data_IF_130143607120
#
_entry.id   IF_130143607120
#
_cell.length_a   1.000
_cell.length_b   1.000
_cell.length_c   1.000
_cell.angle_alpha   90.00
_cell.angle_beta   90.00
_cell.angle_gamma   90.00
#
_symmetry.space_group_name_H-M   'P 1'
#
loop_
_entity.id
_entity.type
_entity.pdbx_description
1 polymer ?
#
# COMPACT_ATOMS: atom_id res chain seq x y z
N UNK A 1 40.62 -0.46 -23.98
CA UNK A 1 39.95 -0.69 -22.90
C UNK A 1 39.36 0.60 -23.03
N UNK A 2 37.87 1.12 -23.21
CA UNK A 2 36.74 1.92 -23.56
C UNK A 2 36.22 1.94 -22.17
N UNK A 3 36.82 2.94 -21.33
CA UNK A 3 35.70 3.06 -19.77
C UNK A 3 34.42 3.18 -20.83
N UNK A 4 33.79 2.83 -20.43
CA UNK A 4 32.39 3.06 -20.10
C UNK A 4 32.25 3.84 -18.87
N UNK A 5 31.75 5.25 -19.62
CA UNK A 5 31.53 6.97 -18.58
C UNK A 5 29.91 6.06 -17.94
N UNK A 6 30.10 5.75 -16.33
CA UNK A 6 29.00 5.18 -15.51
C UNK A 6 28.17 6.62 -15.32
N UNK A 7 27.30 7.44 -16.37
CA UNK A 7 26.52 8.78 -15.68
C UNK A 7 26.32 8.22 -13.90
N UNK A 8 26.61 9.58 -13.32
CA UNK A 8 26.26 9.44 -11.42
C UNK A 8 24.99 8.75 -11.23
N UNK A 9 24.24 7.98 -10.44
CA UNK A 9 23.21 7.51 -10.40
C UNK A 9 21.97 8.20 -10.11
N UNK A 10 21.60 8.50 -10.68
CA UNK A 10 19.91 9.39 -10.73
C UNK A 10 19.57 9.55 -8.93
N UNK A 11 19.23 10.86 -8.76
CA UNK A 11 18.65 11.15 -7.38
C UNK A 11 17.17 10.29 -7.21
N UNK A 12 17.12 9.36 -6.28
CA UNK A 12 16.03 8.73 -5.53
C UNK A 12 15.38 9.80 -4.48
N UNK A 13 13.92 10.43 -4.60
CA UNK A 13 13.30 10.76 -3.18
C UNK A 13 12.82 9.69 -2.78
N UNK A 14 12.96 9.41 -1.36
CA UNK A 14 12.60 9.00 -0.64
C UNK A 14 11.01 9.85 0.22
N UNK A 15 9.73 9.64 0.30
CA UNK A 15 9.13 10.00 0.86
C UNK A 15 8.25 9.41 1.65
N UNK A 16 8.11 10.26 3.35
CA UNK A 16 7.59 9.35 4.49
C UNK A 16 6.97 10.67 5.39
N UNK A 17 5.31 9.96 5.06
CA UNK A 17 4.20 10.67 5.91
C UNK A 17 4.90 10.34 7.46
N UNK A 18 4.67 11.10 7.83
CA UNK A 18 4.95 11.10 9.68
C UNK A 18 3.81 11.35 10.62
N UNK A 19 2.89 11.27 11.36
CA UNK A 19 2.22 11.68 12.55
C UNK A 19 2.14 10.74 13.44
N UNK A 20 3.04 11.49 14.75
CA UNK A 20 2.96 10.97 16.15
C UNK A 20 3.83 9.23 16.01
N UNK A 21 5.43 9.81 15.17
CA UNK A 21 5.94 8.45 15.09
C UNK A 21 7.30 8.55 15.51
N UNK A 22 7.31 8.79 16.94
CA UNK A 22 8.61 9.33 17.92
C UNK A 22 9.10 8.13 18.05
N UNK A 23 8.45 6.82 18.67
CA UNK A 23 9.06 5.51 18.18
C UNK A 23 9.56 4.87 17.42
N UNK A 24 8.81 4.73 16.39
CA UNK A 24 9.42 4.10 15.43
C UNK A 24 10.15 4.87 14.04
N UNK A 25 10.31 5.96 13.74
CA UNK A 25 10.71 6.88 13.09
C UNK A 25 12.29 6.73 12.30
N UNK A 26 12.83 6.51 13.85
CA UNK A 26 14.23 6.63 14.23
C UNK A 26 14.75 5.16 13.17
N UNK A 27 14.56 4.20 13.99
CA UNK A 27 14.41 2.81 13.21
C UNK A 27 14.57 2.94 11.29
N UNK A 28 13.17 3.36 10.96
CA UNK A 28 12.74 3.72 9.96
C UNK A 28 14.10 4.76 8.95
N UNK A 29 14.29 5.76 9.23
CA UNK A 29 15.62 6.33 8.94
C UNK A 29 16.66 5.95 8.95
N UNK A 30 17.15 4.96 10.28
CA UNK A 30 18.31 4.51 9.91
C UNK A 30 18.50 3.38 8.50
N UNK A 31 17.21 2.57 8.56
CA UNK A 31 17.37 1.62 7.60
C UNK A 31 17.35 2.13 6.05
N UNK A 32 17.00 3.51 5.95
CA UNK A 32 17.26 4.17 4.69
C UNK A 32 18.46 4.60 4.63
N UNK A 33 19.53 5.44 5.65
CA UNK A 33 21.29 5.31 5.63
C UNK A 33 21.17 4.33 5.19
N UNK A 34 21.33 3.14 5.18
CA UNK A 34 21.99 1.73 5.14
C UNK A 34 21.73 1.38 3.70
N UNK A 35 20.86 2.15 2.83
CA UNK A 35 20.28 1.46 1.37
C UNK A 35 22.01 1.81 0.65
N UNK A 36 21.53 0.86 -0.55
CA UNK A 36 22.83 0.23 -1.51
C UNK A 36 23.03 1.41 -2.18
N UNK A 37 21.98 2.00 -2.93
CA UNK A 37 21.60 3.42 -3.64
C UNK A 37 22.31 4.33 -3.13
N UNK A 38 23.45 5.27 -3.48
CA UNK A 38 24.23 5.80 -2.74
C UNK A 38 24.22 7.78 -3.04
N UNK A 39 22.38 7.62 -3.72
CA UNK A 39 22.45 9.49 -4.00
C UNK A 39 21.23 9.10 -4.07
N UNK A 40 20.34 9.54 -2.01
CA UNK A 40 19.30 9.43 -2.00
C UNK A 40 19.05 10.93 -1.68
N UNK A 41 17.74 11.60 -1.14
CA UNK A 41 17.07 12.40 -0.13
C UNK A 41 16.14 11.64 0.14
N UNK A 42 16.23 12.10 1.70
CA UNK A 42 14.85 11.39 2.50
C UNK A 42 14.09 13.13 2.76
N UNK A 43 12.85 13.01 2.17
CA UNK A 43 11.48 13.88 2.66
C UNK A 43 10.85 13.47 4.00
N UNK A 44 10.56 14.02 5.14
CA UNK A 44 9.77 13.47 6.18
C UNK A 44 8.61 14.41 6.12
N UNK A 45 7.46 14.40 6.04
CA UNK A 45 6.54 15.17 5.79
C UNK A 45 5.61 14.84 7.73
N UNK A 46 5.87 15.81 8.49
CA UNK A 46 5.64 15.92 9.78
C UNK A 46 4.35 16.20 9.65
N UNK A 47 3.24 15.67 9.50
CA UNK A 47 1.35 16.04 9.68
C UNK A 47 0.82 16.56 10.80
N UNK A 48 1.62 17.51 11.57
CA UNK A 48 1.12 18.09 12.74
C UNK A 48 1.15 17.13 13.87
N UNK A 49 2.24 15.92 13.92
CA UNK A 49 2.81 15.53 15.29
C UNK A 49 2.43 16.32 17.15
N UNK A 50 1.84 15.69 17.39
CA UNK A 50 1.52 15.89 18.88
C UNK A 50 2.75 15.70 19.87
N UNK A 51 3.30 14.44 19.80
CA UNK A 51 4.50 13.78 20.05
C UNK A 51 6.00 14.44 20.25
N UNK A 52 6.64 13.82 20.63
CA UNK A 52 8.24 14.32 20.33
C UNK A 52 8.65 14.21 18.67
N UNK A 53 7.71 13.42 17.83
CA UNK A 53 8.22 13.24 16.24
C UNK A 53 9.50 14.84 16.08
N UNK A 54 8.68 15.62 16.23
CA UNK A 54 9.60 16.95 15.53
C UNK A 54 11.05 17.13 16.76
N UNK A 55 11.26 16.89 17.34
CA UNK A 55 12.29 16.89 18.12
C UNK A 55 13.32 15.58 17.63
N UNK A 56 12.90 14.45 17.41
CA UNK A 56 13.74 13.27 16.44
C UNK A 56 13.59 13.81 15.14
N UNK A 57 12.82 14.33 14.10
CA UNK A 57 13.47 15.21 13.42
C UNK A 57 14.52 16.42 13.27
N UNK A 58 14.44 16.74 14.63
CA UNK A 58 15.68 17.47 14.47
C UNK A 58 16.71 17.55 14.42
N UNK A 59 17.02 16.22 15.31
CA UNK A 59 18.29 15.47 15.55
C UNK A 59 18.99 14.90 14.38
N UNK A 60 18.24 14.67 13.10
CA UNK A 60 18.85 13.99 12.22
C UNK A 60 19.50 15.15 11.00
N UNK A 61 19.13 16.54 11.65
CA UNK A 61 19.72 17.73 10.96
C UNK A 61 19.74 17.75 9.39
N UNK A 62 20.75 18.35 8.27
CA UNK A 62 20.72 17.88 6.88
C UNK A 62 21.03 16.73 6.73
N UNK A 63 20.57 15.86 7.73
CA UNK A 63 20.94 14.30 6.54
C UNK A 63 19.82 14.22 6.53
N UNK A 64 18.47 14.65 6.48
CA UNK A 64 16.87 14.39 5.74
C UNK A 64 16.12 15.57 5.70
N UNK A 65 15.28 15.80 4.94
CA UNK A 65 14.51 17.60 4.63
C UNK A 65 13.03 17.04 5.44
N UNK A 66 13.04 17.73 6.11
CA UNK A 66 11.59 17.79 7.13
C UNK A 66 10.94 18.86 6.68
N UNK A 67 9.71 18.67 5.96
CA UNK A 67 8.41 19.07 5.84
C UNK A 67 7.20 19.13 6.86
N UNK A 68 6.89 20.64 7.81
CA UNK A 68 5.73 20.24 8.47
C UNK A 68 4.51 21.11 8.10
N UNK A 69 3.37 20.31 8.47
CA UNK A 69 2.41 21.08 7.89
C UNK A 69 1.18 20.99 9.41
N UNK A 70 0.03 21.59 8.68
CA UNK A 70 -1.15 21.03 10.03
C UNK A 70 -1.92 19.92 9.36
N UNK A 71 -2.01 19.02 10.22
CA UNK A 71 -2.70 17.58 10.35
C UNK A 71 -3.46 17.65 9.23
N UNK A 72 -3.56 17.25 7.73
CA UNK A 72 -4.02 16.70 6.56
C UNK A 72 -4.71 15.35 6.46
N UNK A 73 -3.88 14.74 7.40
CA UNK A 73 -3.94 13.04 7.09
C UNK A 73 -2.92 12.53 5.88
N UNK A 74 -2.86 11.46 5.80
CA UNK A 74 -1.80 10.96 5.19
C UNK A 74 -2.16 10.90 3.46
N UNK A 75 -3.69 11.58 2.59
CA UNK A 75 -3.01 12.11 1.34
C UNK A 75 -2.44 13.04 1.15
N UNK A 76 -2.56 13.86 2.10
CA UNK A 76 -2.29 15.33 2.23
C UNK A 76 -0.51 15.06 2.54
N UNK A 77 -0.60 14.43 3.19
CA UNK A 77 1.38 14.64 3.60
C UNK A 77 1.82 13.79 2.55
N UNK A 78 1.52 12.32 2.07
CA UNK A 78 2.20 12.07 0.78
C UNK A 78 2.29 13.26 -0.32
N UNK A 79 0.87 13.71 -0.74
CA UNK A 79 1.10 14.90 -1.61
C UNK A 79 1.89 16.15 -1.40
N UNK A 80 2.22 15.78 -0.22
CA UNK A 80 3.24 17.47 0.27
C UNK A 80 4.83 16.77 -0.31
N UNK A 81 4.62 15.67 0.14
CA UNK A 81 6.42 15.29 -0.01
C UNK A 81 6.68 14.58 -1.28
N UNK A 82 5.48 14.04 -2.11
CA UNK A 82 5.86 14.13 -3.71
C UNK A 82 6.00 15.19 -4.23
N UNK A 83 5.33 16.38 -4.00
CA UNK A 83 5.38 17.72 -4.80
C UNK A 83 6.65 18.39 -4.24
N UNK A 84 7.52 18.07 -2.58
CA UNK A 84 8.96 18.35 -2.38
C UNK A 84 9.70 17.69 -2.99
N UNK A 85 9.32 16.49 -3.92
CA UNK A 85 10.93 15.79 -4.46
C UNK A 85 11.19 15.86 -5.44
N UNK A 86 12.50 15.92 -5.73
CA UNK A 86 13.51 16.24 -6.53
C UNK A 86 14.44 15.10 -7.41
N UNK A 87 14.13 13.96 -6.99
CA UNK A 87 14.44 13.03 -7.45
C UNK A 87 13.73 12.24 -8.63
N UNK A 88 14.49 12.08 -9.98
CA UNK A 88 14.00 11.38 -11.09
C UNK A 88 12.99 10.06 -10.95
N UNK A 89 13.28 10.04 -9.47
CA UNK A 89 12.41 8.64 -9.03
C UNK A 89 12.10 9.04 -7.57
N UNK A 90 10.77 8.33 -7.38
CA UNK A 90 10.29 8.42 -5.94
C UNK A 90 9.66 6.90 -5.47
N UNK A 91 10.45 7.23 -3.89
CA UNK A 91 10.15 5.50 -3.38
C UNK A 91 9.13 6.36 -2.45
N UNK A 92 7.67 5.58 -2.08
CA UNK A 92 7.38 5.53 -0.92
C UNK A 92 7.80 5.32 0.28
N UNK A 93 7.25 5.46 1.62
CA UNK A 93 7.85 4.66 2.71
C UNK A 93 7.16 5.02 3.95
N UNK A 94 6.41 4.42 4.75
CA UNK A 94 5.76 4.27 5.87
C UNK A 94 6.84 4.88 7.11
N UNK A 95 6.52 5.54 7.98
CA UNK A 95 7.57 5.74 9.32
C UNK A 95 7.72 4.60 10.93
N UNK A 96 7.10 3.55 10.54
CA UNK A 96 7.08 2.69 11.12
C UNK A 96 7.18 1.22 10.34
N UNK A 97 7.69 1.24 8.82
CA UNK A 97 8.52 0.00 8.06
C UNK A 97 10.21 -0.06 8.34
N UNK A 98 10.78 -0.70 7.97
CA UNK A 98 11.64 -1.29 7.01
C UNK A 98 12.07 -1.19 6.45
N UNK A 99 13.39 -0.71 5.73
CA UNK A 99 13.77 -0.57 3.86
C UNK A 99 14.79 -1.71 3.78
N UNK A 100 14.37 -2.78 3.53
CA UNK A 100 15.91 -3.74 3.63
C UNK A 100 16.97 -2.85 2.11
N UNK A 101 18.65 -2.96 2.15
CA UNK A 101 19.55 -2.27 2.13
C UNK A 101 19.53 -2.14 0.34
N UNK A 102 19.24 -3.41 -0.23
CA UNK A 102 18.98 -3.30 -1.64
C UNK A 102 17.74 -3.17 -2.50
N UNK A 103 16.76 -2.22 -1.51
CA UNK A 103 15.58 -1.79 -1.91
C UNK A 103 15.48 -0.66 -3.47
N UNK A 104 15.89 0.28 -2.71
CA UNK A 104 16.24 1.44 -3.81
C UNK A 104 17.23 1.10 -4.91
N UNK A 105 18.12 0.63 -4.99
CA UNK A 105 18.90 -0.17 -5.97
C UNK A 105 18.10 -0.84 -6.83
N UNK A 106 17.60 -2.07 -6.68
CA UNK A 106 16.94 -2.84 -7.32
C UNK A 106 15.39 -2.31 -7.96
N UNK A 107 15.05 -1.73 -7.44
CA UNK A 107 13.99 -1.51 -8.26
C UNK A 107 14.36 -0.02 -9.07
N UNK A 108 14.98 0.92 -8.69
CA UNK A 108 15.73 1.84 -9.32
C UNK A 108 16.26 0.65 -11.14
N UNK A 109 17.04 -0.31 -10.82
CA UNK A 109 17.13 -0.80 -11.64
C UNK A 109 15.80 -1.45 -12.74
N UNK A 110 14.53 -1.90 -12.41
CA UNK A 110 13.49 -2.39 -12.38
C UNK A 110 13.04 -1.42 -13.70
N UNK A 111 12.93 -0.32 -12.94
CA UNK A 111 12.56 0.88 -13.70
C UNK A 111 13.45 1.54 -14.87
N UNK A 112 14.93 1.16 -15.01
CA UNK A 112 15.65 1.74 -15.88
C UNK A 112 16.09 0.13 -17.11
N UNK A 113 15.70 -0.66 -16.70
CA UNK A 113 15.64 -1.47 -17.64
C UNK A 113 14.43 -1.93 -18.64
N UNK A 114 12.86 -1.42 -18.08
CA UNK A 114 12.34 -1.40 -18.66
C UNK A 114 11.62 -0.23 -18.76
N UNK A 115 11.56 0.85 -19.71
CA UNK A 115 11.26 2.01 -19.78
C UNK A 115 9.74 2.17 -19.89
N UNK A 116 8.84 1.37 -20.09
CA UNK A 116 7.39 1.21 -20.24
C UNK A 116 6.92 1.05 -18.94
N UNK A 117 7.82 0.50 -17.82
CA UNK A 117 7.08 0.52 -16.31
C UNK A 117 7.22 1.86 -15.93
N UNK A 118 5.77 2.25 -15.30
CA UNK A 118 5.69 3.18 -14.91
C UNK A 118 6.00 3.47 -13.19
N UNK A 119 5.31 2.32 -12.65
CA UNK A 119 5.66 1.81 -11.26
C UNK A 119 6.17 0.83 -10.66
N UNK A 120 7.22 0.71 -9.83
CA UNK A 120 7.59 -0.43 -9.63
C UNK A 120 7.21 -0.58 -7.79
N UNK A 121 7.08 -1.84 -7.82
CA UNK A 121 6.72 -2.67 -6.63
C UNK A 121 7.10 -3.62 -5.72
N UNK A 122 7.33 -4.15 -5.01
CA UNK A 122 7.43 -5.74 -4.34
C UNK A 122 7.13 -6.49 -3.26
N UNK A 123 7.35 -7.54 -3.28
CA UNK A 123 6.93 -8.51 -1.96
C UNK A 123 7.81 -7.61 -0.96
N UNK A 124 7.23 -8.06 0.26
CA UNK A 124 7.66 -7.37 1.92
C UNK A 124 7.44 -8.71 2.98
N UNK A 125 8.30 -8.45 3.84
CA UNK A 125 8.10 -9.48 4.79
C UNK A 125 7.13 -8.52 5.95
N UNK A 126 6.66 -9.42 6.80
CA UNK A 126 5.58 -8.65 8.10
C UNK A 126 6.45 -9.44 9.52
N UNK A 127 6.44 -8.58 10.65
CA UNK A 127 7.33 -8.51 11.81
C UNK A 127 6.30 -7.58 12.47
N UNK A 128 6.32 -7.84 13.90
CA UNK A 128 5.32 -7.06 15.06
C UNK A 128 6.69 -7.12 16.30
N UNK A 129 6.47 -6.92 17.28
CA UNK A 129 6.93 -7.08 18.54
C UNK A 129 7.69 -8.22 19.17
N UNK A 130 6.99 -9.17 18.72
CA UNK A 130 7.54 -10.64 18.76
C UNK A 130 8.61 -11.59 18.30
N UNK A 131 8.60 -10.34 16.39
CA UNK A 131 9.43 -11.22 16.05
C UNK A 131 8.92 -11.12 13.96
N UNK A 132 9.33 -11.76 13.49
CA UNK A 132 8.99 -12.26 12.30
C UNK A 132 7.04 -12.99 12.37
N UNK A 133 6.37 -12.31 11.73
CA UNK A 133 5.24 -13.01 11.47
C UNK A 133 5.25 -13.65 9.74
N UNK A 134 5.74 -13.22 8.65
CA UNK A 134 5.58 -13.72 7.51
C UNK A 134 7.07 -13.01 6.82
N UNK A 135 7.09 -14.38 6.11
CA UNK A 135 7.94 -13.59 4.75
C UNK A 135 7.26 -13.84 3.54
N UNK A 136 7.76 -12.98 2.47
CA UNK A 136 7.24 -13.04 1.57
C UNK A 136 6.04 -13.24 1.14
N UNK A 137 5.36 -11.65 2.33
CA UNK A 137 4.07 -11.32 2.77
C UNK A 137 2.78 -10.77 2.19
N UNK A 138 2.85 -10.26 0.75
CA UNK A 138 1.93 -9.79 -0.06
C UNK A 138 0.76 -10.80 -0.59
N UNK A 139 1.04 -12.00 -0.58
CA UNK A 139 0.07 -13.11 -1.13
C UNK A 139 -0.75 -12.92 0.29
N UNK A 140 -0.25 -13.32 1.43
CA UNK A 140 -1.39 -13.20 2.59
C UNK A 140 -1.75 -11.84 3.18
N UNK A 141 -1.54 -11.15 2.64
CA UNK A 141 -1.74 -9.61 3.15
C UNK A 141 -3.54 -9.42 1.93
N UNK A 142 -2.30 -9.38 0.30
CA UNK A 142 -3.62 -9.19 -0.61
C UNK A 142 -4.61 -10.27 -1.42
N UNK A 143 -5.91 -10.25 -0.46
CA UNK A 143 -6.80 -11.52 -1.16
C UNK A 143 -6.38 -11.28 -2.62
N UNK A 144 -6.67 -10.41 -3.63
CA UNK A 144 -6.08 -10.49 -5.02
C UNK A 144 -5.06 -11.59 -5.60
N UNK A 145 -4.06 -11.26 -4.59
CA UNK A 145 -2.66 -12.37 -5.03
C UNK A 145 -3.42 -13.73 -4.55
N UNK A 146 -3.38 -13.91 -3.09
CA UNK A 146 -3.58 -14.90 -2.19
C UNK A 146 -4.81 -15.89 -3.40
N UNK A 147 -5.70 -15.31 -4.11
CA UNK A 147 -7.07 -15.53 -4.40
C UNK A 147 -7.08 -16.59 -6.17
N UNK A 148 -5.61 -15.45 -6.59
CA UNK A 148 -5.15 -15.85 -8.18
C UNK A 148 -4.45 -17.22 -7.76
N UNK A 149 -4.69 -17.71 -9.14
CA UNK A 149 -4.26 -19.58 -9.35
C UNK A 149 -2.65 -19.58 -9.48
N UNK A 150 -1.89 -18.68 -9.87
CA UNK A 150 -0.58 -18.37 -10.32
C UNK A 150 -0.25 -17.34 -9.55
N UNK A 151 -0.42 -16.80 -8.40
CA UNK A 151 -0.50 -15.62 -7.81
C UNK A 151 -0.11 -14.66 -8.44
N UNK A 152 0.96 -13.42 -8.03
CA UNK A 152 1.06 -12.36 -9.04
C UNK A 152 1.29 -12.65 -10.64
N UNK A 153 1.70 -13.69 -10.79
CA UNK A 153 1.63 -14.05 -12.57
C UNK A 153 0.12 -13.98 -13.05
N UNK A 154 -0.57 -14.18 -12.49
CA UNK A 154 -2.11 -14.00 -13.05
C UNK A 154 -2.41 -12.65 -13.13
N UNK A 155 -1.96 -11.72 -12.42
CA UNK A 155 -2.22 -10.29 -12.33
C UNK A 155 -1.10 -9.31 -13.12
N UNK A 156 -0.13 -10.15 -13.57
CA UNK A 156 0.72 -9.60 -14.71
C UNK A 156 1.61 -10.14 -15.56
N UNK A 157 1.21 -9.91 -16.55
CA UNK A 157 1.47 -10.89 -18.51
C UNK A 157 2.88 -11.13 -18.06
N UNK A 158 3.73 -10.77 -17.58
CA UNK A 158 5.07 -11.01 -17.84
C UNK A 158 6.11 -11.39 -16.92
N UNK A 159 6.87 -12.21 -17.84
CA UNK A 159 7.76 -12.87 -16.42
C UNK A 159 9.12 -13.00 -16.79
N UNK A 160 9.69 -12.08 -15.97
CA UNK A 160 11.53 -12.00 -16.10
C UNK A 160 12.12 -12.10 -15.19
N UNK A 161 13.68 -12.77 -15.75
CA UNK A 161 14.58 -12.98 -14.54
C UNK A 161 15.49 -11.55 -14.95
N UNK A 162 15.66 -11.04 -13.42
CA UNK A 162 16.54 -9.60 -13.40
C UNK A 162 17.76 -10.44 -12.45
N UNK A 163 19.21 -10.41 -12.63
CA UNK A 163 20.35 -9.99 -12.07
C UNK A 163 20.18 -8.69 -11.05
N UNK A 164 20.51 -9.01 -10.00
CA UNK A 164 20.61 -8.37 -9.14
C UNK A 164 22.41 -7.87 -8.49
N UNK A 165 23.52 -8.31 -9.43
CA UNK A 165 24.87 -7.92 -9.31
C UNK A 165 24.98 -6.25 -9.08
N UNK A 166 25.82 -6.13 -8.42
CA UNK A 166 25.63 -4.53 -8.09
C UNK A 166 24.33 -3.96 -7.57
N UNK A 167 23.37 -4.61 -7.15
CA UNK A 167 21.94 -3.82 -6.49
C UNK A 167 22.63 -4.35 -4.68
N UNK A 168 23.27 -5.49 -4.63
CA UNK A 168 23.02 -5.91 -3.32
C UNK A 168 24.09 -5.80 -2.28
N UNK A 169 24.09 -5.55 -1.12
CA UNK A 169 24.96 -5.46 -0.50
C UNK A 169 26.36 -6.12 -0.64
N UNK A 170 27.63 -5.25 -0.15
CA UNK A 170 28.59 -6.10 -0.17
C UNK A 170 28.77 -6.95 0.58
N UNK A 171 28.75 -8.55 0.24
CA UNK A 171 29.23 -9.46 0.97
C UNK A 171 29.60 -10.63 0.44
N UNK A 172 30.54 -11.10 0.69
CA UNK A 172 31.28 -12.90 -0.05
C UNK A 172 30.95 -13.51 0.55
N UNK A 173 29.44 -13.71 0.56
CA UNK A 173 28.65 -14.96 0.69
C UNK A 173 27.40 -14.80 0.06
N UNK A 174 26.72 -14.61 -0.76
CA UNK A 174 25.49 -14.08 -1.60
C UNK A 174 25.59 -15.15 -2.19
N UNK A 175 24.99 -16.17 -2.39
CA UNK A 175 24.82 -17.52 -2.89
C UNK A 175 24.23 -16.86 -4.37
N UNK A 176 24.69 -17.87 -5.37
CA UNK A 176 24.56 -17.28 -6.86
C UNK A 176 22.84 -17.23 -7.12
N UNK A 177 21.78 -18.26 -6.61
CA UNK A 177 20.54 -17.77 -6.41
C UNK A 177 20.06 -16.75 -5.75
N UNK A 178 20.51 -15.80 -5.05
CA UNK A 178 20.25 -14.83 -4.23
C UNK A 178 20.27 -13.60 -5.24
N UNK A 179 21.52 -13.83 -6.47
CA UNK A 179 21.64 -12.83 -7.27
C UNK A 179 20.55 -12.66 -8.18
N UNK A 180 19.62 -13.48 -8.67
CA UNK A 180 18.62 -13.32 -9.40
C UNK A 180 17.34 -13.08 -8.71
N UNK A 181 16.56 -12.38 -9.00
CA UNK A 181 14.96 -12.16 -8.92
C UNK A 181 13.99 -12.52 -10.19
N UNK A 182 13.05 -12.55 -9.67
CA UNK A 182 11.22 -12.61 -10.82
C UNK A 182 11.42 -11.70 -11.07
N UNK A 183 10.82 -10.64 -11.90
CA UNK A 183 9.88 -9.41 -12.09
C UNK A 183 8.87 -9.89 -12.58
N UNK A 184 7.87 -9.60 -11.98
CA UNK A 184 6.38 -9.73 -13.01
C UNK A 184 5.99 -8.56 -13.35
N UNK A 185 5.41 -8.10 -14.98
CA UNK A 185 5.07 -6.67 -15.19
C UNK A 185 3.94 -7.16 -16.36
N UNK A 186 3.49 -5.69 -16.43
CA UNK A 186 2.18 -5.37 -17.43
C UNK A 186 1.43 -4.61 -17.02
N UNK A 187 0.26 -4.96 -18.07
CA UNK A 187 -0.76 -3.85 -17.22
C UNK A 187 -1.84 -4.11 -16.79
N UNK A 188 -1.36 -3.50 -15.08
CA UNK A 188 -2.74 -3.54 -13.84
C UNK A 188 -3.50 -3.13 -13.59
N UNK A 189 -3.99 -2.52 -14.70
CA UNK A 189 -5.20 -1.68 -14.36
C UNK A 189 -6.87 -2.43 -14.45
N UNK A 190 -6.64 -3.47 -15.16
CA UNK A 190 -8.08 -4.41 -14.85
C UNK A 190 -7.89 -5.37 -13.86
N UNK A 191 -7.02 -5.28 -12.96
CA UNK A 191 -6.48 -6.88 -11.74
C UNK A 191 -6.59 -5.28 -10.40
N UNK A 192 -6.25 -4.22 -11.02
CA UNK A 192 -6.18 -3.18 -9.57
C UNK A 192 -7.68 -2.62 -9.67
N UNK A 193 -8.56 -2.24 -10.92
CA UNK A 193 -9.62 -1.98 -11.00
C UNK A 193 -11.07 -2.92 -9.92
N UNK A 194 -10.45 -4.35 -10.17
CA UNK A 194 -11.01 -5.28 -8.78
C UNK A 194 -10.80 -5.15 -7.05
N UNK A 195 -9.27 -4.64 -7.27
CA UNK A 195 -8.68 -4.69 -5.45
C UNK A 195 -7.13 -4.11 -6.08
N UNK A 196 -6.79 -3.79 -4.80
CA UNK A 196 -5.11 -3.58 -4.61
C UNK A 196 -4.61 -4.63 -4.58
N UNK A 197 -3.50 -5.27 -4.97
CA UNK A 197 -2.32 -5.58 -4.60
C UNK A 197 -0.80 -5.12 -4.66
N UNK A 198 -0.81 -3.42 -4.74
CA UNK A 198 0.12 -2.90 -4.64
C UNK A 198 0.63 -2.54 -3.31
N UNK A 199 1.85 -2.52 -2.04
CA UNK A 199 1.56 -2.42 -0.66
C UNK A 199 2.42 -0.82 -0.87
N UNK A 200 1.94 0.37 -0.75
CA UNK A 200 2.45 1.71 -0.83
C UNK A 200 3.65 1.90 -0.56
N UNK A 201 4.22 1.50 0.93
CA UNK A 201 5.54 1.52 1.34
C UNK A 201 6.68 0.78 0.39
N UNK A 202 6.33 -0.02 -0.72
CA UNK A 202 7.16 -0.69 -1.57
C UNK A 202 7.35 -0.16 -2.81
N UNK A 203 6.55 1.08 -3.21
CA UNK A 203 6.61 1.55 -4.50
C UNK A 203 7.16 2.27 -4.22
N UNK A 204 8.00 2.35 -5.92
CA UNK A 204 8.94 3.11 -6.60
C UNK A 204 8.45 3.61 -7.75
N UNK A 205 8.13 4.66 -8.23
CA UNK A 205 7.65 5.66 -9.60
C UNK A 205 8.35 6.52 -10.40
N UNK A 206 8.31 6.69 -11.55
CA UNK A 206 9.04 7.93 -11.80
C UNK A 206 8.07 9.02 -11.78
N UNK A 207 8.98 10.46 -11.75
CA UNK A 207 8.27 11.83 -10.65
C UNK A 207 7.80 12.54 -11.93
N UNK A 208 8.16 12.12 -13.20
CA UNK A 208 6.99 12.56 -14.56
C UNK A 208 5.95 12.35 -14.62
N UNK A 209 5.56 11.23 -13.89
CA UNK A 209 3.82 10.54 -13.87
C UNK A 209 3.18 11.30 -12.83
N UNK A 210 3.55 12.11 -12.14
CA UNK A 210 2.83 13.35 -11.47
C UNK A 210 2.07 13.96 -12.33
N UNK A 211 2.62 14.70 -13.64
CA UNK A 211 2.38 15.22 -14.38
C UNK A 211 1.41 15.15 -15.54
N UNK A 212 1.07 13.45 -15.01
CA UNK A 212 -0.29 12.81 -15.72
C UNK A 212 -1.21 12.10 -15.14
N UNK A 213 -1.04 11.77 -13.87
CA UNK A 213 -1.84 11.21 -13.03
C UNK A 213 -2.51 11.93 -11.75
N UNK A 214 -1.37 13.25 -11.57
CA UNK A 214 -1.37 14.13 -9.98
C UNK A 214 -1.51 13.11 -8.87
N UNK A 215 -1.34 14.07 -7.44
CA UNK A 215 -0.98 13.33 -6.59
C UNK A 215 -2.10 12.66 -5.77
N UNK A 216 -2.11 12.44 -4.82
CA UNK A 216 -2.93 11.47 -3.61
C UNK A 216 -4.41 12.56 -3.34
N UNK A 217 -5.41 12.10 -3.66
CA UNK A 217 -6.88 12.36 -3.58
C UNK A 217 -7.49 12.24 -2.23
N UNK A 218 -7.37 13.49 -1.59
CA UNK A 218 -7.57 13.54 0.24
C UNK A 218 -9.12 13.00 0.50
N UNK A 219 -10.34 13.01 -0.93
CA UNK A 219 -11.07 12.73 -1.12
C UNK A 219 -11.22 10.76 -0.64
N UNK A 220 -10.77 10.41 -1.13
CA UNK A 220 -10.39 8.63 -1.02
C UNK A 220 -9.90 8.56 0.26
N UNK A 221 -9.67 9.49 1.19
CA UNK A 221 -9.15 8.90 2.38
C UNK A 221 -7.91 7.82 2.66
N UNK A 222 -8.42 6.91 3.98
CA UNK A 222 -7.46 5.75 4.18
C UNK A 222 -7.03 4.99 2.58
N UNK A 223 -7.44 5.39 1.51
CA UNK A 223 -7.34 4.08 0.52
C UNK A 223 -7.24 5.03 -0.66
N UNK A 224 -6.38 6.19 -0.42
CA UNK A 224 -5.57 6.87 -1.25
C UNK A 224 -4.74 6.75 -2.44
N UNK A 225 -3.89 5.50 -1.66
CA UNK A 225 -3.11 4.52 -2.54
C UNK A 225 -3.82 3.67 -3.73
N UNK A 226 -5.05 3.60 -2.98
CA UNK A 226 -5.80 2.25 -3.92
C UNK A 226 -6.10 3.06 -5.30
N UNK A 227 -6.92 4.43 -4.84
CA UNK A 227 -7.41 5.53 -5.99
C UNK A 227 -6.36 5.78 -6.67
N UNK A 228 -5.04 5.75 -6.73
CA UNK A 228 -3.42 6.90 -6.87
C UNK A 228 -2.91 5.73 -7.86
N UNK A 229 -2.76 4.48 -7.55
CA UNK A 229 -2.15 3.06 -8.14
C UNK A 229 -3.37 2.94 -9.40
N UNK A 230 -4.65 3.09 -9.04
CA UNK A 230 -5.61 3.01 -10.52
C UNK A 230 -5.48 3.92 -11.30
N UNK A 231 -5.34 5.05 -11.34
CA UNK A 231 -4.72 6.25 -12.13
C UNK A 231 -3.61 5.83 -12.76
N UNK A 232 -2.34 5.16 -11.81
CA UNK A 232 -0.99 5.42 -12.60
C UNK A 232 -0.91 3.83 -13.65
N UNK A 233 -2.05 2.69 -12.97
CA UNK A 233 -1.94 1.63 -13.87
C UNK A 233 -2.88 1.52 -15.51
N UNK A 234 -3.62 2.86 -15.35
CA UNK A 234 -4.04 3.54 -16.68
C UNK A 234 -3.41 3.99 -17.61
N UNK A 235 -2.35 4.25 -17.17
CA UNK A 235 -1.23 4.90 -17.91
C UNK A 235 0.08 4.26 -18.70
N UNK A 236 -0.01 3.45 -17.64
CA UNK A 236 1.30 2.65 -18.24
C UNK A 236 1.76 1.25 -17.22
N UNK A 237 2.78 0.65 -17.50
CA UNK A 237 3.10 -0.67 -16.90
C UNK A 237 3.36 -0.34 -15.63
N UNK A 238 2.70 -1.47 -15.06
CA UNK A 238 3.68 -1.90 -13.06
C UNK A 238 4.18 -2.96 -13.33
N UNK A 239 5.31 -2.90 -12.42
CA UNK A 239 6.56 -3.94 -12.22
C UNK A 239 6.24 -4.26 -11.25
N UNK A 240 6.21 -5.90 -10.47
CA UNK A 240 6.61 -6.32 -9.29
C UNK A 240 7.43 -7.23 -8.98
N UNK A 241 8.79 -7.14 -8.27
CA UNK A 241 9.79 -7.62 -7.88
C UNK A 241 9.31 -8.96 -6.41
N UNK A 242 9.55 -10.12 -6.85
CA UNK A 242 9.24 -11.56 -6.24
C UNK A 242 10.32 -11.76 -5.02
N UNK A 243 10.68 -10.31 -4.67
CA UNK A 243 11.91 -10.49 -3.78
C UNK A 243 11.16 -9.75 -2.72
N UNK A 244 11.11 -9.93 -1.02
CA UNK A 244 10.95 -9.10 -0.10
C UNK A 244 12.20 -7.75 0.27
N UNK A 245 11.84 -6.75 -0.54
CA UNK A 245 12.56 -5.49 -0.44
C UNK A 245 12.21 -4.29 1.21
N UNK A 246 11.05 -4.95 1.53
CA UNK A 246 10.66 -4.09 2.84
C UNK A 246 10.17 -5.04 3.60
N UNK A 247 10.43 -4.66 5.63
CA UNK A 247 9.96 -5.49 6.82
C UNK A 247 8.79 -4.35 6.88
N UNK A 248 7.27 -4.99 6.88
CA UNK A 248 6.26 -4.39 7.10
C UNK A 248 6.13 -4.37 8.67
N UNK A 249 5.73 -3.45 9.46
CA UNK A 249 5.40 -3.63 11.03
C UNK A 249 3.79 -3.91 10.94
N UNK A 250 3.63 -4.90 12.18
CA UNK A 250 2.18 -4.88 12.11
C UNK A 250 1.88 -4.45 13.27
N UNK A 251 1.21 -3.29 13.73
CA UNK A 251 0.92 -2.72 15.46
C UNK A 251 -0.67 -2.88 15.11
N UNK A 252 -0.91 -2.48 16.07
CA UNK A 252 -1.98 -2.63 16.77
C UNK A 252 -2.65 -1.18 16.75
N UNK A 253 -1.58 -0.01 16.26
CA UNK A 253 -2.45 1.64 15.91
C UNK A 253 -2.58 1.69 14.96
N UNK A 254 -1.78 0.87 13.72
CA UNK A 254 -1.93 1.38 12.17
C UNK A 254 -3.07 1.32 11.50
N UNK A 255 -3.36 1.85 10.72
CA UNK A 255 -4.80 2.35 9.82
C UNK A 255 -4.97 1.46 9.46
N UNK A 256 -4.64 0.05 9.47
CA UNK A 256 -4.94 -1.10 8.75
C UNK A 256 -5.70 -2.15 9.75
N UNK A 257 -5.28 -1.25 11.20
CA UNK A 257 -6.02 -1.97 12.58
C UNK A 257 -7.42 -2.37 12.30
N UNK A 258 -7.80 -3.38 13.07
CA UNK A 258 -9.64 -3.08 13.25
C UNK A 258 -10.24 -1.79 13.94
N UNK A 259 -9.55 -1.08 14.90
CA UNK A 259 -10.25 0.06 15.15
C UNK A 259 -10.83 1.21 14.07
N UNK A 260 -9.88 1.04 12.78
CA UNK A 260 -10.07 1.91 11.93
C UNK A 260 -11.30 1.49 10.49
N UNK A 261 -11.59 0.00 10.69
CA UNK A 261 -12.18 -0.61 10.29
C UNK A 261 -13.63 0.06 9.57
N UNK A 262 -13.97 0.76 10.58
CA UNK A 262 -15.24 1.58 9.87
C UNK A 262 -15.07 2.42 8.92
N UNK A 263 -14.29 3.31 8.77
CA UNK A 263 -13.37 4.06 7.85
C UNK A 263 -12.72 3.35 6.55
N UNK A 264 -11.83 2.76 6.94
CA UNK A 264 -11.69 1.78 5.86
C UNK A 264 -12.36 0.95 4.83
N UNK A 265 -13.75 0.46 5.85
CA UNK A 265 -14.21 -0.25 4.73
C UNK A 265 -15.57 0.59 3.64
N UNK A 266 -15.71 1.44 4.66
CA UNK A 266 -16.70 3.06 4.10
C UNK A 266 -15.30 4.11 2.50
N UNK A 267 -14.36 3.75 2.77
CA UNK A 267 -13.52 4.29 1.99
C UNK A 267 -13.06 3.73 0.64
N UNK A 268 -12.64 1.77 1.03
CA UNK A 268 -12.63 0.99 -0.06
C UNK A 268 -14.15 0.88 -0.97
N UNK A 269 -15.02 1.07 -0.29
CA UNK A 269 -16.14 1.38 -1.18
C UNK A 269 -16.37 2.50 -2.04
N UNK A 270 -16.32 3.53 -1.64
CA UNK A 270 -15.89 4.98 -2.44
C UNK A 270 -15.09 4.98 -3.64
N UNK A 271 -14.13 4.39 -2.56
CA UNK A 271 -12.66 4.24 -4.03
C UNK A 271 -13.07 3.10 -5.41
N UNK A 272 -13.38 2.01 -5.04
CA UNK A 272 -14.39 0.95 -6.05
C UNK A 272 -15.68 2.10 -7.07
N UNK A 273 -16.17 2.37 -6.39
CA UNK A 273 -17.06 2.84 -6.97
C UNK A 273 -16.69 4.46 -7.75
N UNK A 274 -15.29 5.16 -7.58
CA UNK A 274 -15.11 6.13 -8.04
C UNK A 274 -14.11 5.33 -9.50
N UNK A 275 -13.57 4.33 -9.47
CA UNK A 275 -12.99 3.18 -10.27
C UNK A 275 -14.04 3.35 -11.68
N UNK A 276 -15.00 2.23 -10.97
CA UNK A 276 -16.34 2.48 -11.97
C UNK A 276 -16.70 3.56 -12.93
N UNK A 277 -16.72 5.00 -12.21
CA UNK A 277 -17.72 6.08 -12.61
C UNK A 277 -16.20 6.36 -13.61
N UNK A 278 -14.90 6.49 -13.61
CA UNK A 278 -13.81 6.79 -14.62
C UNK A 278 -13.46 5.83 -15.77
N UNK A 279 -14.11 4.31 -15.37
CA UNK A 279 -14.04 3.89 -16.13
C UNK A 279 -15.35 2.72 -17.09
N UNK A 280 -16.38 3.44 -17.28
CA UNK A 280 -17.07 3.20 -17.84
C UNK A 280 -17.67 2.07 -18.44
N UNK A 281 -16.77 2.26 -19.94
CA UNK A 281 -16.28 0.83 -20.80
C UNK A 281 -15.76 -0.67 -19.85
N UNK A 282 -14.88 -0.26 -19.36
CA UNK A 282 -14.65 -1.48 -18.37
C UNK A 282 -15.91 -1.87 -17.44
N UNK A 283 -16.15 -0.95 -16.71
CA UNK A 283 -16.90 -1.19 -15.60
C UNK A 283 -18.41 -2.09 -16.34
N UNK A 284 -18.86 -1.35 -17.89
CA UNK A 284 -20.22 -2.12 -18.49
C UNK A 284 -19.29 -3.46 -19.19
N UNK A 285 -18.07 -3.75 -19.45
CA UNK A 285 -17.24 -5.07 -20.21
C UNK A 285 -17.18 -6.38 -19.21
N UNK A 286 -17.34 -5.80 -17.83
CA UNK A 286 -16.60 -6.44 -16.38
C UNK A 286 -18.04 -6.53 -15.11
N UNK A 287 -19.22 -6.13 -16.21
CA UNK A 287 -20.33 -5.85 -14.98
C UNK A 287 -20.75 -6.51 -14.09
N UNK A 288 -20.67 -8.15 -14.29
CA UNK A 288 -21.11 -8.87 -13.18
C UNK A 288 -20.31 -9.01 -12.38
N UNK A 289 -18.65 -9.22 -12.69
CA UNK A 289 -17.91 -8.86 -11.65
C UNK A 289 -17.38 -7.74 -10.76
N UNK A 290 -17.73 -6.69 -11.33
CA UNK A 290 -17.77 -5.34 -10.77
C UNK A 290 -19.41 -5.22 -9.71
N UNK A 291 -20.66 -6.02 -10.11
CA UNK A 291 -21.23 -6.04 -8.89
C UNK A 291 -20.87 -6.86 -7.91
N UNK A 292 -20.67 -8.03 -7.66
CA UNK A 292 -20.15 -8.72 -7.44
C UNK A 292 -19.12 -8.22 -6.07
N UNK A 293 -17.92 -7.83 -6.56
CA UNK A 293 -16.91 -6.41 -5.47
C UNK A 293 -17.90 -5.30 -5.19
N UNK A 294 -18.68 -4.54 -5.95
CA UNK A 294 -19.43 -3.74 -4.87
C UNK A 294 -20.50 -4.40 -4.20
N UNK A 295 -21.15 -5.31 -4.09
CA UNK A 295 -22.07 -5.98 -3.30
C UNK A 295 -20.92 -6.24 -2.28
N UNK A 296 -20.28 -6.72 -1.89
CA UNK A 296 -19.63 -7.53 -1.33
C UNK A 296 -18.50 -5.91 -0.33
N UNK A 297 -18.20 -5.31 -0.75
CA UNK A 297 -17.41 -4.04 -0.61
C UNK A 297 -19.39 -2.60 0.23
N UNK A 298 -20.00 -3.31 -0.49
CA UNK A 298 -21.23 -2.81 0.73
C UNK A 298 -21.34 -3.72 1.79
N UNK A 299 -21.50 -5.15 1.79
CA UNK A 299 -21.65 -6.00 2.97
C UNK A 299 -20.56 -5.70 3.98
N UNK A 300 -19.46 -5.72 3.36
CA UNK A 300 -18.18 -5.26 4.31
C UNK A 300 -18.31 -3.99 5.24
N UNK A 301 -18.68 -2.89 4.50
CA UNK A 301 -19.10 -1.43 5.17
C UNK A 301 -20.03 -1.69 6.17
N UNK A 302 -21.43 -2.43 5.64
CA UNK A 302 -22.06 -2.64 6.38
C UNK A 302 -21.86 -3.70 7.82
N UNK A 303 -21.16 -4.45 8.19
CA UNK A 303 -20.14 -5.33 9.14
C UNK A 303 -19.73 -4.95 9.75
N UNK A 304 -19.31 -3.54 9.36
CA UNK A 304 -18.04 -2.60 9.78
C UNK A 304 -18.99 -1.94 10.74
N UNK A 305 -19.63 -1.30 10.20
CA UNK A 305 -20.89 -0.50 10.92
C UNK A 305 -21.84 -0.50 11.86
N UNK A 306 -22.40 -1.76 11.51
CA UNK A 306 -23.45 -2.54 11.99
C UNK A 306 -23.55 -2.49 13.80
N UNK A 307 -22.68 -1.95 14.69
CA UNK A 307 -21.99 -2.27 15.62
C UNK A 307 -22.20 -0.64 16.23
N UNK A 308 -22.43 0.20 15.49
CA UNK A 308 -21.90 2.01 15.51
C UNK A 308 -23.96 2.35 15.39
N UNK A 309 -24.12 2.45 13.93
CA UNK A 309 -25.63 2.77 13.48
C UNK A 309 -26.04 1.49 12.48
N UNK A 310 -26.75 0.76 13.03
CA UNK A 310 -28.05 -0.19 12.52
C UNK A 310 -28.48 -0.01 11.16
N UNK A 311 -28.69 1.64 11.60
CA UNK A 311 -29.47 2.05 10.28
C UNK A 311 -29.13 2.30 9.06
N UNK A 312 -27.64 2.85 9.23
CA UNK A 312 -26.73 2.90 7.94
C UNK A 312 -26.15 1.55 7.52
N UNK A 313 -26.42 0.55 8.60
CA UNK A 313 -25.69 -0.82 7.75
C UNK A 313 -27.06 -1.62 7.50
N UNK A 314 -28.22 -1.35 7.66
CA UNK A 314 -28.98 -1.55 7.06
C UNK A 314 -29.30 -0.99 5.67
N UNK A 315 -29.03 0.20 5.15
CA UNK A 315 -29.07 0.88 3.80
C UNK A 315 -27.77 0.37 2.98
N UNK A 316 -26.55 -0.21 3.85
CA UNK A 316 -25.50 -0.58 2.92
C UNK A 316 -25.78 -1.99 2.68
N UNK A 317 -26.60 -2.86 3.59
CA UNK A 317 -26.96 -4.25 3.16
C UNK A 317 -28.29 -3.88 2.07
N UNK A 318 -29.04 -3.42 2.59
CA UNK A 318 -30.01 -3.47 1.11
C UNK A 318 -29.05 -2.92 -0.37
N UNK A 319 -28.48 -2.17 -0.27
CA UNK A 319 -27.31 -1.74 -1.49
C UNK A 319 -27.00 -2.92 -1.88
N UNK A 320 -26.23 -3.73 -1.12
CA UNK A 320 -25.56 -4.78 -1.54
C UNK A 320 -26.92 -5.70 -2.56
N UNK A 321 -27.59 -6.16 -1.57
CA UNK A 321 -28.69 -7.20 -1.47
C UNK A 321 -29.24 -6.69 -2.88
N UNK A 322 -29.84 -5.65 -2.89
CA UNK A 322 -31.01 -4.65 -3.87
C UNK A 322 -30.00 -4.70 -5.18
N UNK A 323 -29.23 -3.59 -4.69
CA UNK A 323 -28.72 -2.94 -6.39
C UNK A 323 -27.74 -4.12 -6.53
N UNK A 324 -27.22 -4.63 -6.26
CA UNK A 324 -25.58 -5.53 -6.50
C UNK A 324 -26.24 -7.00 -6.39
N UNK A 325 -27.54 -7.46 -5.89
CA UNK A 325 -27.92 -8.80 -5.68
C UNK A 325 -26.77 -9.83 -5.58
N UNK A 326 -25.70 -9.08 -4.38
CA UNK A 326 -24.96 -10.16 -3.50
C UNK A 326 -25.74 -10.37 -2.50
N UNK A 327 -26.11 -11.53 -2.58
CA UNK A 327 -26.70 -12.77 -1.58
C UNK A 327 -26.01 -13.83 -0.63
N UNK A 328 -24.59 -13.65 0.41
CA UNK A 328 -23.67 -15.05 0.29
C UNK A 328 -23.19 -14.46 2.13
N UNK A 329 -23.06 -15.60 2.63
CA UNK A 329 -22.73 -16.05 4.30
C UNK A 329 -22.36 -14.18 4.73
N UNK A 330 -21.69 -13.34 4.59
CA UNK A 330 -21.60 -12.13 5.01
C UNK A 330 -22.80 -11.38 5.28
N UNK A 331 -23.65 -10.76 3.72
CA UNK A 331 -24.43 -10.62 4.00
C UNK A 331 -26.08 -11.34 5.25
N UNK A 332 -25.98 -12.77 5.13
CA UNK A 332 -26.96 -13.27 5.93
C UNK A 332 -26.42 -12.79 7.34
N UNK A 333 -25.01 -12.94 7.69
CA UNK A 333 -24.05 -12.89 8.78
C UNK A 333 -24.69 -10.94 9.46
N UNK A 334 -24.72 -10.26 8.33
CA UNK A 334 -24.81 -8.76 8.92
C UNK A 334 -26.88 -8.48 8.90
N UNK A 335 -27.53 -9.13 8.30
CA UNK A 335 -28.93 -8.99 8.49
C UNK A 335 -28.93 -10.02 9.87
N UNK A 336 -28.68 -11.07 10.37
CA UNK A 336 -29.16 -11.22 11.65
C UNK A 336 -28.11 -10.33 12.60
N UNK A 337 -27.35 -9.61 12.56
CA UNK A 337 -26.62 -9.08 13.61
C UNK A 337 -27.48 -7.36 13.79
N UNK A 338 -28.58 -6.91 12.35
CA UNK A 338 -29.22 -5.66 12.07
C UNK A 338 -30.44 -6.09 13.34
N UNK A 339 -31.04 -7.65 12.94
CA UNK A 339 -32.46 -7.77 13.43
C UNK A 339 -32.13 -8.44 14.96
N UNK A 340 -30.85 -8.37 15.30
CA UNK A 340 -30.79 -9.03 16.87
C UNK A 340 -30.70 -7.72 17.81
N UNK A 341 -31.27 -7.62 18.81
CA UNK A 341 -31.18 -6.86 19.80
C UNK A 341 -30.23 -6.44 20.45
N UNK A 342 -29.81 -4.70 20.61
CA UNK A 342 -28.79 -4.51 21.34
C UNK A 342 -28.46 -5.41 22.70
N UNK A 343 -29.31 -5.64 22.98
CA UNK A 343 -28.77 -6.27 24.56
C UNK A 343 -28.66 -7.74 24.43
N UNK A 344 -28.55 -8.42 23.61
CA UNK A 344 -28.25 -9.93 23.25
C UNK A 344 -26.85 -9.77 23.05
N UNK A 345 -26.56 -8.61 21.33
CA UNK A 345 -25.08 -8.68 21.35
C UNK A 345 -24.24 -8.04 22.31
N UNK A 346 -24.71 -7.56 23.01
CA UNK A 346 -23.76 -6.90 24.32
C UNK A 346 -23.34 -8.37 25.45
N UNK A 347 -24.20 -9.56 25.62
CA UNK A 347 -24.57 -10.41 26.22
C UNK A 347 -23.60 -11.44 25.68
N UNK A 348 -23.64 -11.46 24.50
CA UNK A 348 -22.54 -12.40 23.82
C UNK A 348 -21.32 -11.97 23.50
N UNK A 349 -20.65 -10.39 23.58
CA UNK A 349 -19.32 -9.73 23.72
C UNK A 349 -19.46 -9.97 25.25
N UNK A 350 -19.69 -9.75 26.19
CA UNK A 350 -19.42 -10.00 27.33
C UNK A 350 -18.92 -11.27 27.59
N UNK A 351 -19.90 -12.52 27.38
CA UNK A 351 -19.39 -14.02 27.49
C UNK A 351 -18.34 -14.42 26.88
N UNK A 352 -17.79 -13.59 25.48
CA UNK A 352 -16.40 -13.86 24.58
C UNK A 352 -14.89 -13.11 25.68
N UNK A 353 -15.47 -11.90 26.20
CA UNK A 353 -14.42 -11.36 27.10
C UNK A 353 -14.15 -12.47 28.29
N UNK A 354 -15.02 -13.21 28.97
CA UNK A 354 -14.91 -14.14 29.65
C UNK A 354 -14.00 -15.41 29.85
N UNK A 355 -14.13 -15.51 28.25
CA UNK A 355 -13.06 -16.90 27.73
C UNK A 355 -12.07 -16.91 27.16
N UNK A 356 -11.53 -15.50 27.06
CA UNK A 356 -10.18 -14.76 26.37
C UNK A 356 -9.59 -14.43 27.65
N UNK A 357 -9.93 -14.45 28.74
CA UNK A 357 -9.39 -14.14 30.58
C UNK A 357 -8.85 -15.70 30.84
#
# INVERSE_FOLDING_TARGET
MSGVSVSPPGLISVVIPAYNAQQSLPATLDSLFSQTWPNIEIIVVDDGSTDNTAAVLASYGDRIRTVRQPNGGLPSARSTGVAAARGQLIALMDADDLCLPERLAVQARVLQQWTDVVLCCSDFNAFNEQGVVGLAYASHYYASIGRASKGVQSLLERVERMDLTGCLPASPVVAESDRQTTVYRGNAYRAIAHGNFVHPPTIMFRRELLDTVGTFDADAGSMCDWDWIARVAAVGQVAFVERPLLEYRLSATQMSSPRHRIKASTDTLRVAERICRRDEALYLAELPRFRADLGFFCADAADAEVDNDKWKAAQLLSRSVVRFGCVDALTLRVLLKILTPAWALAAKRHRRALHTA
#
